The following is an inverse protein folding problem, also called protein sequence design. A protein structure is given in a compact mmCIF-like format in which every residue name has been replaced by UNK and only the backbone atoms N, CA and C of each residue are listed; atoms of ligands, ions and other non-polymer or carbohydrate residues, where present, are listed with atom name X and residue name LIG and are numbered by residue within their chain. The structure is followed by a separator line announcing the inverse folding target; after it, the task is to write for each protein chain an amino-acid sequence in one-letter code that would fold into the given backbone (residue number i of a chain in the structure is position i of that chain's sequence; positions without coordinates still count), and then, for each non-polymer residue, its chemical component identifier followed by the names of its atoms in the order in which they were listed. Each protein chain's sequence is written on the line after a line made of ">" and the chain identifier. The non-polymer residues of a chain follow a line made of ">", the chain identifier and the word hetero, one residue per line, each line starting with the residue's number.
data_IF_226040071376
#
_entry.id   IF_226040071376
#
_cell.length_a   1.000
_cell.length_b   1.000
_cell.length_c   1.000
_cell.angle_alpha   90.00
_cell.angle_beta   90.00
_cell.angle_gamma   90.00
#
_symmetry.space_group_name_H-M   'P 1'
#
loop_
_entity.id
_entity.type
_entity.pdbx_description
1 polymer ?
#
# COMPACT_ATOMS: atom_id res chain seq x y z
N UNK A 1 24.60 -102.01 56.22
CA UNK A 1 24.68 -100.76 57.00
C UNK A 1 24.13 -100.00 55.69
N UNK A 2 23.16 -99.75 55.45
CA UNK A 2 22.84 -99.37 53.94
C UNK A 2 22.52 -97.63 53.98
N UNK A 3 22.91 -96.54 53.84
CA UNK A 3 23.10 -95.34 53.82
C UNK A 3 21.64 -94.91 53.00
N UNK A 4 20.50 -94.15 53.77
CA UNK A 4 19.33 -93.23 53.43
C UNK A 4 19.91 -92.06 52.83
N UNK A 5 19.68 -92.02 51.27
CA UNK A 5 20.15 -91.16 50.42
C UNK A 5 18.81 -90.42 50.61
N UNK A 6 19.05 -89.18 51.41
CA UNK A 6 18.45 -88.03 51.29
C UNK A 6 17.52 -87.31 50.28
N UNK A 7 16.27 -87.44 49.74
CA UNK A 7 16.01 -86.71 48.72
C UNK A 7 15.26 -85.34 49.44
N UNK A 8 16.20 -84.37 48.98
CA UNK A 8 16.02 -83.46 48.47
C UNK A 8 16.11 -81.94 47.23
N UNK A 9 15.84 -83.31 46.42
CA UNK A 9 16.00 -82.69 44.71
C UNK A 9 14.83 -82.19 44.19
N UNK A 10 13.63 -81.76 45.23
CA UNK A 10 12.44 -81.58 44.45
C UNK A 10 12.52 -79.55 44.72
N UNK A 11 12.44 -79.60 45.87
CA UNK A 11 12.11 -78.27 46.64
C UNK A 11 13.14 -77.25 46.42
N UNK A 12 14.56 -77.92 45.87
CA UNK A 12 15.43 -76.85 45.86
C UNK A 12 15.46 -76.47 43.84
N UNK A 13 15.04 -77.33 43.09
CA UNK A 13 14.32 -76.76 41.81
C UNK A 13 13.29 -75.85 41.51
N UNK A 14 12.60 -76.06 42.46
CA UNK A 14 11.33 -75.31 42.69
C UNK A 14 11.68 -74.18 43.14
N UNK A 15 12.41 -73.93 44.37
CA UNK A 15 12.81 -72.30 44.56
C UNK A 15 13.74 -72.27 43.58
N UNK A 16 14.61 -72.52 42.71
CA UNK A 16 15.20 -72.05 41.78
C UNK A 16 14.30 -71.80 40.77
N UNK A 17 13.58 -72.28 40.37
CA UNK A 17 12.51 -71.74 39.08
C UNK A 17 11.85 -70.75 39.32
N UNK A 18 11.36 -70.43 40.88
CA UNK A 18 10.55 -69.26 41.50
C UNK A 18 11.62 -68.34 40.90
N UNK A 19 12.79 -68.51 41.43
CA UNK A 19 13.60 -67.36 42.05
C UNK A 19 13.91 -66.84 40.09
N UNK A 20 14.06 -67.78 38.81
CA UNK A 20 14.20 -67.13 37.66
C UNK A 20 13.19 -66.82 36.99
N UNK A 21 11.29 -67.14 37.76
CA UNK A 21 10.47 -66.75 36.79
C UNK A 21 10.13 -65.37 37.04
N UNK A 22 10.68 -64.94 38.22
CA UNK A 22 10.09 -63.54 38.53
C UNK A 22 10.99 -62.60 38.45
N UNK A 23 11.89 -62.77 38.12
CA UNK A 23 12.96 -61.56 37.22
C UNK A 23 12.75 -61.63 35.62
N UNK A 24 12.49 -62.69 35.17
CA UNK A 24 11.59 -63.05 33.77
C UNK A 24 10.73 -62.44 33.60
N UNK A 25 9.57 -62.62 34.59
CA UNK A 25 8.16 -62.34 34.61
C UNK A 25 7.90 -60.46 34.59
N UNK A 26 9.09 -60.31 35.69
CA UNK A 26 9.46 -58.86 35.69
C UNK A 26 9.89 -57.96 34.22
N UNK A 27 10.88 -58.57 33.99
CA UNK A 27 11.72 -58.15 32.43
C UNK A 27 10.60 -58.20 31.21
N UNK A 28 9.92 -58.88 31.21
CA UNK A 28 8.57 -59.22 30.48
C UNK A 28 7.60 -58.28 30.96
N UNK A 29 7.02 -58.04 31.75
CA UNK A 29 6.29 -56.89 31.95
C UNK A 29 6.84 -55.44 31.94
N UNK A 30 8.41 -55.19 32.11
CA UNK A 30 8.85 -53.84 32.05
C UNK A 30 9.17 -53.58 30.46
N UNK A 31 9.43 -54.81 29.63
CA UNK A 31 9.56 -54.38 28.20
C UNK A 31 8.01 -54.22 27.46
N UNK A 32 6.66 -54.79 27.92
CA UNK A 32 6.09 -54.41 27.38
C UNK A 32 4.99 -53.17 27.34
N UNK A 33 5.26 -52.64 29.13
CA UNK A 33 5.28 -50.97 29.34
C UNK A 33 6.11 -50.00 29.23
N UNK A 34 7.42 -50.69 28.05
CA UNK A 34 8.19 -49.42 27.85
C UNK A 34 7.74 -49.47 26.06
N UNK A 35 7.59 -50.68 25.70
CA UNK A 35 7.13 -50.42 24.14
C UNK A 35 5.67 -49.63 24.63
N UNK A 36 4.77 -49.94 25.25
CA UNK A 36 3.66 -48.66 25.50
C UNK A 36 3.79 -47.81 25.23
N UNK A 37 4.38 -47.12 26.21
CA UNK A 37 4.74 -45.70 26.29
C UNK A 37 5.75 -45.33 25.25
N UNK A 38 6.65 -45.93 24.62
CA UNK A 38 7.02 -45.58 23.03
C UNK A 38 5.91 -45.18 21.91
N UNK A 39 4.99 -46.37 21.71
CA UNK A 39 3.80 -46.03 21.21
C UNK A 39 3.00 -44.67 21.81
N UNK A 40 2.59 -44.59 22.69
CA UNK A 40 1.70 -43.91 23.45
C UNK A 40 1.98 -42.34 23.09
N UNK A 41 3.63 -42.52 23.76
CA UNK A 41 4.23 -41.36 23.32
C UNK A 41 4.22 -40.77 21.84
N UNK A 42 4.73 -41.89 20.58
CA UNK A 42 4.80 -41.20 19.14
C UNK A 42 3.33 -41.23 18.90
N UNK A 43 2.09 -41.81 19.20
CA UNK A 43 0.77 -41.18 19.03
C UNK A 43 0.24 -39.64 19.45
N UNK A 44 0.85 -39.69 20.82
CA UNK A 44 0.52 -38.15 21.50
C UNK A 44 0.99 -36.93 20.62
N UNK A 45 2.23 -36.95 20.27
CA UNK A 45 2.92 -36.29 19.48
C UNK A 45 2.42 -36.25 18.40
N UNK A 46 2.14 -37.16 17.64
CA UNK A 46 1.39 -37.47 16.54
C UNK A 46 0.41 -36.43 16.48
N UNK A 47 -0.84 -36.54 17.48
CA UNK A 47 -1.64 -35.75 17.61
C UNK A 47 -1.59 -34.43 18.00
N UNK A 48 -1.08 -33.71 18.58
CA UNK A 48 -0.36 -32.58 18.78
C UNK A 48 0.32 -32.35 17.15
N UNK A 49 1.08 -32.61 17.07
CA UNK A 49 1.60 -32.15 15.29
C UNK A 49 0.04 -31.54 14.73
N UNK A 50 -0.57 -32.96 14.28
CA UNK A 50 -1.58 -32.52 13.84
C UNK A 50 -2.71 -31.51 13.74
N UNK A 51 -3.04 -31.42 15.29
CA UNK A 51 -3.88 -30.11 16.03
C UNK A 51 -2.72 -28.67 15.65
N UNK A 52 -1.77 -28.42 15.98
CA UNK A 52 -0.83 -27.54 15.35
C UNK A 52 -0.98 -27.07 14.12
N UNK A 53 -0.50 -28.33 12.96
CA UNK A 53 -0.95 -28.11 11.64
C UNK A 53 -2.31 -27.46 11.33
N UNK A 54 -3.58 -28.00 11.82
CA UNK A 54 -5.39 -27.62 11.81
C UNK A 54 -4.77 -25.90 12.12
N UNK A 55 -4.13 -25.65 13.35
CA UNK A 55 -5.00 -24.52 14.01
C UNK A 55 -4.03 -23.15 12.71
N UNK A 56 -2.94 -23.47 12.88
CA UNK A 56 -2.01 -22.44 12.08
C UNK A 56 -2.91 -22.46 10.71
N UNK A 57 -3.22 -23.60 9.87
CA UNK A 57 -3.95 -23.35 8.66
C UNK A 57 -5.49 -22.53 8.39
N UNK A 58 -5.86 -22.60 10.10
CA UNK A 58 -7.00 -22.11 10.23
C UNK A 58 -6.28 -19.88 10.88
N UNK A 59 -5.67 -20.43 11.20
CA UNK A 59 -5.38 -18.80 11.27
C UNK A 59 -5.06 -18.46 10.13
N UNK A 60 -4.13 -19.37 9.57
CA UNK A 60 -3.68 -18.70 7.91
C UNK A 60 -4.26 -17.92 6.72
N UNK A 61 -5.73 -19.18 6.47
CA UNK A 61 -6.63 -18.84 5.85
C UNK A 61 -7.89 -17.90 6.27
N UNK A 62 -7.77 -18.10 7.52
CA UNK A 62 -9.07 -16.93 8.24
C UNK A 62 -8.22 -15.61 8.09
N UNK A 63 -6.88 -15.12 8.02
CA UNK A 63 -6.13 -14.12 8.05
C UNK A 63 -5.92 -13.50 6.40
N UNK A 64 -6.35 -14.38 5.24
CA UNK A 64 -6.28 -14.40 4.00
C UNK A 64 -8.01 -14.16 3.83
N UNK A 65 -8.69 -14.69 4.21
CA UNK A 65 -10.19 -14.54 4.12
C UNK A 65 -10.84 -13.09 4.77
N UNK A 66 -9.70 -12.78 5.60
CA UNK A 66 -10.42 -11.63 6.49
C UNK A 66 -9.51 -10.20 5.41
N UNK A 67 -8.23 -10.61 4.64
CA UNK A 67 -7.99 -9.45 3.82
C UNK A 67 -8.75 -9.25 2.44
N UNK A 68 -9.72 -10.27 1.84
CA UNK A 68 -10.04 -10.18 1.25
C UNK A 68 -11.83 -9.93 1.06
N UNK A 69 -12.33 -10.46 2.78
CA UNK A 69 -13.51 -9.46 3.19
C UNK A 69 -13.24 -7.76 3.41
N UNK A 70 -12.32 -7.81 3.67
CA UNK A 70 -12.11 -6.59 4.04
C UNK A 70 -11.49 -5.08 2.67
N UNK A 71 -11.22 -5.94 2.17
CA UNK A 71 -11.11 -5.57 0.07
C UNK A 71 -12.31 -5.17 -0.20
N UNK A 72 -13.00 -6.35 0.17
CA UNK A 72 -14.47 -6.12 -0.46
C UNK A 72 -15.43 -5.11 0.27
N UNK A 73 -15.38 -4.56 1.72
CA UNK A 73 -16.17 -4.02 2.02
C UNK A 73 -15.34 -2.50 1.57
N UNK A 74 -14.65 -2.27 1.66
CA UNK A 74 -13.91 -0.74 1.04
C UNK A 74 -14.61 -0.47 0.11
N UNK A 75 -14.42 -1.85 -1.06
CA UNK A 75 -14.55 -1.22 -2.60
C UNK A 75 -16.15 -0.51 -2.87
N UNK A 76 -17.04 -1.76 -1.43
CA UNK A 76 -18.67 -1.69 -1.71
C UNK A 76 -19.43 -0.22 -0.81
N UNK A 77 -17.87 0.35 0.30
CA UNK A 77 -18.45 1.66 0.42
C UNK A 77 -18.17 2.55 -1.07
N UNK A 78 -16.97 2.43 -1.19
CA UNK A 78 -16.12 3.29 -2.35
C UNK A 78 -17.53 3.12 -3.61
N UNK A 79 -18.07 1.84 -4.36
CA UNK A 79 -19.12 2.05 -4.88
C UNK A 79 -20.32 2.35 -4.82
N UNK A 80 -21.18 2.43 -3.17
CA UNK A 80 -21.71 3.23 -2.63
C UNK A 80 -21.89 4.58 -2.93
N UNK A 81 -20.72 5.16 -2.52
CA UNK A 81 -20.47 6.98 -2.28
C UNK A 81 -20.30 7.27 -3.79
N UNK A 82 -19.62 6.99 -4.69
CA UNK A 82 -19.43 7.38 -6.31
C UNK A 82 -21.10 6.95 -6.94
N UNK A 83 -21.81 6.12 -6.61
CA UNK A 83 -23.00 5.80 -7.37
C UNK A 83 -24.11 6.92 -6.80
N UNK A 84 -24.06 6.99 -5.14
CA UNK A 84 -24.92 7.57 -4.57
C UNK A 84 -24.79 9.08 -5.10
N UNK A 85 -23.41 9.27 -5.82
CA UNK A 85 -23.21 10.82 -5.53
C UNK A 85 -22.77 11.67 -4.71
N UNK A 86 -22.82 11.12 -3.11
CA UNK A 86 -22.86 11.88 -1.70
C UNK A 86 -21.92 10.94 -1.21
N UNK A 87 -21.35 11.83 -0.07
CA UNK A 87 -20.47 11.43 1.28
C UNK A 87 -21.47 10.76 2.26
N UNK A 88 -20.36 10.01 3.06
CA UNK A 88 -20.87 9.06 3.76
C UNK A 88 -20.75 9.61 4.88
N UNK A 89 -21.90 10.82 5.50
CA UNK A 89 -21.44 11.27 6.86
C UNK A 89 -22.29 11.08 7.58
N UNK A 90 -22.06 11.39 9.10
CA UNK A 90 -23.00 10.81 10.56
C UNK A 90 -24.04 11.83 9.84
N UNK A 91 -24.35 12.79 10.00
CA UNK A 91 -25.59 13.56 9.50
C UNK A 91 -26.11 12.98 7.97
N UNK A 92 -26.09 12.48 6.73
CA UNK A 92 -26.75 12.12 6.14
C UNK A 92 -27.07 10.62 6.42
N UNK A 93 -26.10 9.75 7.03
CA UNK A 93 -26.34 8.50 7.30
C UNK A 93 -26.62 8.10 8.66
N UNK A 94 -26.58 8.30 9.40
CA UNK A 94 -26.21 8.21 11.23
C UNK A 94 -25.21 7.23 11.86
N UNK A 95 -24.51 7.04 10.84
CA UNK A 95 -23.22 5.78 11.00
C UNK A 95 -22.21 6.43 10.22
N UNK A 96 -20.77 6.80 10.60
CA UNK A 96 -19.81 7.00 10.07
C UNK A 96 -19.03 5.80 8.93
N UNK A 97 -17.80 6.16 8.07
CA UNK A 97 -17.57 5.04 7.20
C UNK A 97 -16.90 3.94 8.05
N UNK A 98 -16.31 3.89 8.70
CA UNK A 98 -15.82 3.01 9.63
C UNK A 98 -16.83 2.58 10.68
N UNK A 99 -18.06 2.89 10.91
CA UNK A 99 -18.76 1.83 11.20
C UNK A 99 -19.98 1.11 10.19
N UNK A 100 -20.21 1.82 8.95
CA UNK A 100 -20.33 0.99 7.74
C UNK A 100 -19.49 -0.25 7.81
N UNK A 101 -17.79 0.52 7.14
CA UNK A 101 -16.88 -0.90 7.20
C UNK A 101 -17.07 -2.19 7.99
N UNK A 102 -17.56 -1.88 9.41
CA UNK A 102 -17.80 -2.77 10.16
C UNK A 102 -18.72 -3.39 10.13
N UNK A 103 -19.76 -3.12 9.72
CA UNK A 103 -20.86 -3.43 9.42
C UNK A 103 -20.83 -4.47 8.44
N UNK A 104 -20.39 -4.04 6.79
CA UNK A 104 -20.61 -4.76 5.80
C UNK A 104 -19.41 -6.24 5.94
N UNK A 105 -18.18 -6.21 7.08
CA UNK A 105 -17.78 -7.05 6.90
C UNK A 105 -18.21 -8.09 8.25
N UNK A 106 -19.13 -7.70 9.27
CA UNK A 106 -19.86 -9.00 9.99
C UNK A 106 -21.38 -9.21 9.49
N UNK A 107 -22.08 -8.42 8.75
CA UNK A 107 -23.15 -8.46 8.26
C UNK A 107 -23.50 -8.29 6.43
N UNK A 108 -22.38 -7.96 5.63
CA UNK A 108 -22.30 -7.90 4.76
C UNK A 108 -23.49 -6.60 3.82
N UNK A 109 -24.21 -5.96 4.51
CA UNK A 109 -25.04 -4.74 4.81
C UNK A 109 -24.45 -3.72 4.65
N UNK A 110 -24.99 -2.56 4.42
CA UNK A 110 -24.63 -1.14 4.16
C UNK A 110 -26.25 -0.19 4.89
N UNK A 111 -25.74 0.55 5.72
CA UNK A 111 -27.22 0.61 6.46
C UNK A 111 -28.26 -0.32 6.23
N UNK A 112 -28.00 -1.62 6.79
CA UNK A 112 -29.24 -2.71 7.17
C UNK A 112 -29.26 -3.62 5.44
N UNK A 113 -28.88 -2.74 4.54
CA UNK A 113 -29.53 -3.62 3.15
C UNK A 113 -28.25 -4.31 2.12
N UNK A 114 -28.45 -5.14 1.89
CA UNK A 114 -27.33 -6.34 1.34
C UNK A 114 -26.74 -5.40 0.54
N UNK A 115 -25.80 -5.99 0.38
CA UNK A 115 -24.36 -5.64 -0.49
C UNK A 115 -24.10 -6.61 -1.52
N UNK A 116 -24.72 -6.71 -2.83
CA UNK A 116 -24.08 -7.26 -3.97
C UNK A 116 -22.54 -7.77 -3.49
N UNK A 117 -21.67 -6.80 -3.37
CA UNK A 117 -20.37 -7.43 -3.08
C UNK A 117 -19.75 -7.85 -1.95
N UNK A 118 -20.69 -8.28 -1.01
CA UNK A 118 -20.26 -8.84 0.16
C UNK A 118 -20.98 -9.89 0.12
N UNK A 119 -21.99 -10.91 -1.03
CA UNK A 119 -22.21 -11.73 -0.79
C UNK A 119 -21.62 -13.29 -0.75
N UNK A 120 -21.11 -13.63 -0.09
CA UNK A 120 -21.11 -14.97 0.27
C UNK A 120 -18.81 -14.22 0.82
N UNK A 121 -18.89 -13.38 1.35
CA UNK A 121 -17.68 -12.90 1.41
C UNK A 121 -17.65 -12.17 2.89
N UNK A 122 -18.32 -11.97 3.50
CA UNK A 122 -18.42 -11.75 5.16
C UNK A 122 -17.26 -12.55 6.05
N UNK A 123 -17.17 -11.70 7.18
CA UNK A 123 -16.07 -12.58 8.35
C UNK A 123 -16.66 -14.18 8.53
N UNK A 124 -18.13 -14.24 8.41
CA UNK A 124 -18.62 -15.32 8.82
C UNK A 124 -18.86 -16.67 7.64
N UNK A 125 -19.09 -16.22 6.62
CA UNK A 125 -18.76 -16.79 5.33
C UNK A 125 -17.83 -17.39 5.52
N UNK A 126 -16.43 -16.96 5.30
CA UNK A 126 -14.79 -16.78 5.79
C UNK A 126 -14.80 -18.50 6.75
N UNK A 127 -15.58 -17.59 8.03
CA UNK A 127 -15.22 -18.99 9.25
C UNK A 127 -16.21 -20.04 9.04
N UNK A 128 -17.66 -19.98 8.28
CA UNK A 128 -17.81 -21.36 7.55
C UNK A 128 -17.66 -22.14 6.95
N UNK A 129 -16.76 -21.64 5.88
CA UNK A 129 -16.26 -22.03 4.92
C UNK A 129 -14.38 -23.20 5.57
N UNK A 130 -14.34 -22.24 6.64
CA UNK A 130 -12.95 -22.81 6.88
C UNK A 130 -13.34 -24.00 7.95
N UNK A 131 -14.40 -23.67 9.04
CA UNK A 131 -15.07 -24.70 9.75
C UNK A 131 -15.20 -26.23 8.82
N UNK A 132 -16.15 -25.72 7.85
CA UNK A 132 -16.50 -27.25 6.83
C UNK A 132 -15.58 -27.55 6.23
N UNK A 133 -13.89 -27.10 5.97
CA UNK A 133 -13.28 -27.81 5.35
C UNK A 133 -11.93 -28.81 6.33
N UNK A 134 -12.04 -28.39 7.85
CA UNK A 134 -11.70 -28.96 8.64
C UNK A 134 -12.05 -30.25 8.71
N UNK A 135 -12.70 -31.04 8.30
CA UNK A 135 -13.23 -32.57 8.55
C UNK A 135 -11.95 -33.21 9.62
N UNK A 136 -12.14 -33.70 10.48
CA UNK A 136 -11.22 -34.60 11.20
C UNK A 136 -11.02 -33.99 12.68
N UNK A 137 -11.15 -32.33 12.70
CA UNK A 137 -11.11 -32.22 14.36
C UNK A 137 -12.24 -31.41 14.19
N UNK A 138 -12.61 -30.98 16.04
CA UNK A 138 -13.90 -29.91 16.35
C UNK A 138 -12.96 -28.67 16.36
N UNK A 139 -13.21 -27.49 15.38
CA UNK A 139 -12.49 -26.24 15.31
C UNK A 139 -13.62 -25.64 15.67
N UNK A 140 -13.67 -23.95 16.25
CA UNK A 140 -14.36 -23.25 16.44
C UNK A 140 -13.27 -21.82 16.57
N UNK A 141 -13.74 -20.91 16.26
CA UNK A 141 -13.20 -19.61 16.03
C UNK A 141 -13.51 -18.58 16.18
N UNK A 142 -13.05 -17.28 17.14
CA UNK A 142 -14.27 -16.23 17.10
C UNK A 142 -12.99 -15.13 16.53
N UNK A 143 -13.43 -13.37 16.09
CA UNK A 143 -12.78 -12.43 16.01
C UNK A 143 -13.76 -11.44 16.59
N UNK A 144 -12.51 -9.98 17.23
CA UNK A 144 -12.88 -8.99 17.74
C UNK A 144 -12.42 -7.77 17.94
N UNK A 145 -12.73 -6.94 17.90
CA UNK A 145 -12.22 -5.57 18.06
C UNK A 145 -11.35 -5.39 16.93
N UNK A 146 -12.11 -5.38 15.91
CA UNK A 146 -11.67 -4.86 14.19
C UNK A 146 -11.29 -3.38 14.42
N UNK A 147 -10.27 -2.52 14.51
CA UNK A 147 -9.85 -1.46 14.33
C UNK A 147 -8.96 -1.11 12.87
N UNK A 148 -9.92 -0.38 12.35
CA UNK A 148 -9.35 0.11 10.95
C UNK A 148 -8.29 1.01 10.90
N UNK A 149 -7.01 1.09 10.14
CA UNK A 149 -6.21 1.61 10.22
C UNK A 149 -5.17 2.69 8.82
N UNK A 150 -5.18 3.95 8.46
CA UNK A 150 -4.43 3.89 7.42
C UNK A 150 -2.54 4.19 7.09
N UNK A 151 -2.23 3.86 6.28
CA UNK A 151 -0.80 4.27 6.28
C UNK A 151 -0.26 4.47 4.60
N UNK A 152 -0.09 5.24 4.65
CA UNK A 152 -0.48 5.90 3.18
C UNK A 152 -1.10 5.26 1.91
N UNK A 153 -0.76 4.57 1.02
CA UNK A 153 -1.63 4.03 -0.08
C UNK A 153 -1.97 2.50 0.67
N UNK A 154 -1.97 2.31 2.22
CA UNK A 154 -2.53 0.87 2.59
C UNK A 154 -3.19 1.07 3.73
N UNK A 155 -4.52 0.37 2.77
CA UNK A 155 -5.51 0.52 4.51
C UNK A 155 -5.33 -1.34 5.02
N UNK A 156 -5.16 -1.00 6.50
CA UNK A 156 -4.79 -2.04 7.59
C UNK A 156 -5.50 -1.58 7.96
N UNK A 157 -5.41 -2.49 9.88
CA UNK A 157 -5.95 -2.72 10.74
C UNK A 157 -5.40 -3.94 11.19
N UNK A 158 -6.01 -4.25 12.80
CA UNK A 158 -5.71 -5.12 14.09
C UNK A 158 -7.33 -6.15 14.01
N UNK A 159 -7.24 -7.14 14.32
CA UNK A 159 -8.23 -7.46 14.97
C UNK A 159 -7.51 -9.10 15.84
N UNK A 160 -8.66 -9.12 17.11
CA UNK A 160 -8.37 -10.54 17.76
C UNK A 160 -8.72 -11.68 17.37
N UNK A 161 -7.61 -12.36 17.25
CA UNK A 161 -8.34 -13.57 16.68
C UNK A 161 -8.00 -15.15 18.02
N UNK A 162 -9.21 -15.45 18.52
CA UNK A 162 -9.22 -17.22 19.21
C UNK A 162 -9.89 -17.77 18.59
N UNK A 163 -8.94 -19.00 18.65
CA UNK A 163 -8.83 -20.25 18.00
C UNK A 163 -8.79 -21.65 19.09
N UNK A 164 -9.68 -22.23 19.25
CA UNK A 164 -9.92 -23.84 19.63
C UNK A 164 -9.83 -24.91 18.74
N UNK A 165 -8.95 -25.74 18.98
CA UNK A 165 -8.99 -27.26 17.70
C UNK A 165 -8.80 -28.12 18.80
N UNK A 166 -9.57 -28.99 18.92
CA UNK A 166 -10.31 -30.24 19.50
C UNK A 166 -9.90 -31.50 18.38
N UNK A 167 -9.34 -32.58 19.13
CA UNK A 167 -9.82 -34.20 18.25
C UNK A 167 -10.62 -34.72 18.68
N UNK A 168 -11.61 -35.57 18.07
CA UNK A 168 -12.45 -35.69 18.17
C UNK A 168 -13.44 -36.65 19.17
N UNK A 169 -12.16 -36.99 20.19
CA UNK A 169 -12.45 -37.49 21.53
C UNK A 169 -12.51 -36.14 22.58
N UNK A 170 -11.74 -35.25 22.63
CA UNK A 170 -11.96 -34.32 22.86
C UNK A 170 -10.74 -34.14 24.58
N UNK A 171 -9.40 -35.62 24.03
CA UNK A 171 -8.47 -35.78 24.81
C UNK A 171 -7.18 -34.39 24.98
N UNK A 172 -7.42 -33.80 23.42
CA UNK A 172 -6.19 -33.55 23.31
C UNK A 172 -6.84 -31.89 22.73
N UNK A 173 -6.05 -30.51 23.05
CA UNK A 173 -6.83 -29.05 22.54
C UNK A 173 -6.18 -28.55 22.15
N UNK A 174 -5.95 -27.52 21.66
CA UNK A 174 -5.19 -26.32 21.24
C UNK A 174 -5.92 -25.09 21.32
N UNK A 175 -5.34 -24.03 21.87
CA UNK A 175 -6.67 -22.72 22.19
C UNK A 175 -5.44 -21.75 22.46
N UNK A 176 -5.82 -20.37 21.21
CA UNK A 176 -5.41 -19.11 21.24
C UNK A 176 -6.28 -18.36 21.59
N UNK A 177 -6.12 -17.53 22.61
CA UNK A 177 -6.82 -16.11 23.24
C UNK A 177 -6.24 -15.05 23.00
N UNK A 178 -7.68 -14.19 22.32
CA UNK A 178 -7.08 -13.01 22.14
C UNK A 178 -5.68 -12.96 20.87
N UNK A 179 -5.34 -13.47 20.21
CA UNK A 179 -4.01 -13.69 19.42
C UNK A 179 -4.26 -11.78 18.42
N UNK A 180 -3.96 -11.25 18.26
CA UNK A 180 -4.07 -10.01 17.58
C UNK A 180 -3.10 -10.26 16.28
N UNK A 181 -3.87 -10.18 15.00
CA UNK A 181 -3.08 -9.84 14.05
C UNK A 181 -3.57 -8.42 13.16
N UNK A 182 -2.67 -8.59 12.50
CA UNK A 182 -2.47 -7.36 11.49
C UNK A 182 -2.57 -7.66 10.05
N UNK A 183 -3.63 -6.69 8.96
CA UNK A 183 -3.98 -7.19 8.32
C UNK A 183 -3.79 -5.48 7.11
N UNK A 184 -3.16 -5.77 5.87
CA UNK A 184 -2.85 -4.59 5.05
C UNK A 184 -3.18 -4.94 3.81
N UNK A 185 -3.63 -4.09 2.90
CA UNK A 185 -3.84 -4.12 1.39
C UNK A 185 -3.48 -2.36 0.96
N UNK A 186 -3.32 -2.35 0.03
CA UNK A 186 -3.20 -1.70 -1.10
C UNK A 186 -4.59 -0.88 -1.59
N UNK A 187 -4.69 0.37 -1.17
CA UNK A 187 -5.87 1.11 -2.20
C UNK A 187 -5.75 1.35 -3.73
N UNK A 188 -4.80 1.04 -4.18
CA UNK A 188 -4.21 1.00 -5.37
C UNK A 188 -4.97 0.70 -6.63
N UNK A 189 -5.57 1.28 -7.62
CA UNK A 189 -7.12 0.96 -8.46
C UNK A 189 -8.65 1.06 -8.09
N UNK A 190 -8.47 1.63 -6.54
CA UNK A 190 -9.80 2.18 -5.84
C UNK A 190 -10.15 3.42 -6.64
N UNK A 191 -11.51 3.73 -6.48
CA UNK A 191 -11.83 5.16 -7.21
C UNK A 191 -12.19 6.32 -6.09
N UNK A 192 -11.41 7.41 -6.69
CA UNK A 192 -11.12 8.40 -5.55
C UNK A 192 -12.53 9.14 -5.40
N UNK A 193 -13.44 9.09 -3.79
CA UNK A 193 -14.89 9.86 -4.01
C UNK A 193 -14.87 10.91 -4.30
N UNK A 194 -13.79 11.23 -3.74
CA UNK A 194 -13.66 12.98 -3.56
C UNK A 194 -14.21 13.40 -4.79
N UNK A 195 -13.48 12.94 -5.91
CA UNK A 195 -13.81 13.20 -7.35
C UNK A 195 -14.78 13.13 -7.84
N UNK A 196 -15.74 11.81 -7.92
CA UNK A 196 -16.67 11.20 -8.10
C UNK A 196 -17.84 12.41 -7.42
N UNK A 197 -18.00 12.42 -5.97
CA UNK A 197 -18.90 13.09 -6.12
C UNK A 197 -18.47 14.61 -5.98
N UNK A 198 -18.12 15.24 -5.92
CA UNK A 198 -17.57 16.99 -6.40
C UNK A 198 -18.33 17.29 -7.52
N UNK A 199 -17.66 16.39 -8.61
CA UNK A 199 -17.96 16.27 -9.64
C UNK A 199 -18.91 16.03 -10.40
N UNK A 200 -19.75 15.82 -9.76
CA UNK A 200 -21.43 14.73 -10.14
C UNK A 200 -21.07 13.55 -11.02
N UNK A 201 -19.91 12.88 -10.61
CA UNK A 201 -19.15 11.48 -11.27
C UNK A 201 -18.81 12.04 -12.95
N UNK A 202 -18.95 13.64 -13.26
CA UNK A 202 -18.25 13.55 -14.41
C UNK A 202 -16.81 13.63 -14.93
N UNK A 203 -16.16 13.43 -13.97
CA UNK A 203 -14.31 12.95 -12.91
C UNK A 203 -14.74 11.93 -12.51
N UNK A 204 -13.61 11.23 -12.73
CA UNK A 204 -13.59 9.83 -12.25
C UNK A 204 -12.19 9.60 -12.72
N UNK A 205 -11.46 9.51 -11.24
CA UNK A 205 -10.14 9.41 -11.18
C UNK A 205 -9.86 7.75 -10.13
N UNK A 206 -8.82 6.91 -10.12
CA UNK A 206 -8.42 5.58 -9.54
C UNK A 206 -7.37 5.91 -9.14
N UNK A 207 -6.74 5.69 -7.62
CA UNK A 207 -5.31 5.83 -6.92
C UNK A 207 -4.76 5.13 -7.95
N UNK A 208 -4.11 5.86 -8.67
CA UNK A 208 -2.52 5.62 -9.35
C UNK A 208 -1.42 6.25 -9.00
N UNK A 209 -0.38 5.49 -7.99
CA UNK A 209 0.86 6.82 -7.89
C UNK A 209 2.03 6.84 -8.96
N UNK A 210 2.13 7.90 -9.07
CA UNK A 210 3.10 8.26 -9.62
C UNK A 210 4.82 7.71 -9.18
N UNK A 211 5.17 6.64 -10.63
CA UNK A 211 6.01 5.82 -9.91
C UNK A 211 7.61 6.28 -10.10
N UNK A 212 7.68 7.29 -10.33
CA UNK A 212 9.12 8.47 -10.59
C UNK A 212 9.33 9.09 -9.45
N UNK A 213 10.52 9.46 -9.12
CA UNK A 213 10.82 10.94 -8.67
C UNK A 213 9.63 11.82 -9.29
N UNK A 214 9.36 12.80 -8.59
CA UNK A 214 8.30 14.11 -8.62
C UNK A 214 8.82 15.37 -8.19
N UNK A 215 10.28 15.01 -7.59
CA UNK A 215 10.50 16.43 -7.04
C UNK A 215 11.30 17.80 -8.18
N UNK A 216 11.21 19.27 -8.71
CA UNK A 216 11.37 20.08 -8.70
C UNK A 216 13.13 19.59 -8.95
N UNK A 217 14.23 19.32 -9.68
CA UNK A 217 15.44 19.69 -9.68
C UNK A 217 16.25 20.92 -10.46
N UNK A 218 16.77 21.78 -9.87
CA UNK A 218 17.71 22.87 -9.86
C UNK A 218 18.93 22.33 -10.72
N UNK A 219 19.23 22.27 -11.85
CA UNK A 219 20.63 22.59 -12.47
C UNK A 219 21.42 23.59 -12.44
N UNK A 220 22.42 23.90 -12.27
CA UNK A 220 22.92 25.38 -12.14
C UNK A 220 23.39 25.87 -12.92
N UNK A 221 22.87 27.10 -13.77
CA UNK A 221 23.34 27.82 -14.39
C UNK A 221 24.28 29.30 -14.30
N UNK A 222 25.37 29.99 -15.29
CA UNK A 222 25.61 31.42 -14.82
C UNK A 222 24.62 32.01 -15.39
N UNK A 223 24.27 31.70 -16.94
CA UNK A 223 23.34 33.32 -17.62
C UNK A 223 22.71 32.13 -17.73
N UNK A 224 21.21 33.10 -17.90
CA UNK A 224 19.91 32.20 -18.95
C UNK A 224 19.30 33.05 -19.56
N UNK A 225 19.29 33.08 -21.06
CA UNK A 225 18.42 34.71 -21.55
C UNK A 225 16.85 34.38 -21.97
N UNK A 226 16.18 33.29 -21.82
CA UNK A 226 15.12 33.06 -22.36
C UNK A 226 14.28 32.03 -21.11
N UNK A 227 12.88 32.11 -21.44
CA UNK A 227 12.44 30.74 -20.74
C UNK A 227 11.99 29.82 -21.97
N UNK A 228 12.32 28.49 -21.71
CA UNK A 228 11.84 28.10 -22.91
C UNK A 228 11.64 26.18 -22.26
N UNK A 229 10.89 25.30 -22.74
CA UNK A 229 10.67 23.80 -22.35
C UNK A 229 10.94 23.00 -23.37
N UNK A 230 11.54 21.85 -23.51
CA UNK A 230 11.80 20.89 -24.49
C UNK A 230 12.37 19.48 -24.30
N UNK A 231 12.22 18.54 -25.09
CA UNK A 231 12.75 17.47 -24.88
C UNK A 231 14.64 17.62 -24.83
N UNK A 232 15.28 17.20 -24.40
CA UNK A 232 16.68 17.04 -24.71
C UNK A 232 17.17 16.17 -26.05
N UNK A 233 18.31 17.11 -26.64
CA UNK A 233 19.05 16.51 -27.45
C UNK A 233 20.63 16.51 -26.98
N UNK A 234 21.30 15.47 -27.26
CA UNK A 234 23.03 15.72 -27.52
C UNK A 234 23.33 15.52 -28.54
N UNK A 235 22.39 15.18 -29.55
CA UNK A 235 22.72 15.61 -31.02
C UNK A 235 22.92 16.70 -31.67
N UNK A 236 24.28 17.43 -32.01
CA UNK A 236 23.86 18.92 -32.84
C UNK A 236 23.22 18.98 -34.15
N UNK A 237 22.91 17.43 -34.71
CA UNK A 237 21.99 17.22 -35.86
C UNK A 237 21.05 17.07 -36.11
N UNK A 238 20.21 16.57 -34.83
CA UNK A 238 19.02 16.11 -34.56
C UNK A 238 17.46 17.26 -35.43
N UNK A 239 17.05 15.92 -36.17
CA UNK A 239 16.20 16.45 -37.20
C UNK A 239 15.25 17.81 -37.04
N UNK A 240 14.73 17.41 -35.43
CA UNK A 240 13.75 18.05 -34.68
C UNK A 240 14.10 19.14 -34.08
N UNK A 241 14.92 19.66 -33.97
CA UNK A 241 15.99 20.70 -33.50
C UNK A 241 15.34 22.15 -32.98
N UNK A 242 14.06 22.74 -33.49
CA UNK A 242 13.67 23.37 -33.60
C UNK A 242 12.39 23.06 -32.51
N UNK A 243 12.46 22.42 -32.05
CA UNK A 243 11.12 21.83 -30.54
C UNK A 243 12.12 21.37 -29.30
N UNK A 244 13.34 21.21 -29.86
CA UNK A 244 14.36 20.49 -28.84
C UNK A 244 15.35 21.28 -27.93
N UNK A 245 16.05 20.78 -26.78
CA UNK A 245 16.85 21.64 -26.36
C UNK A 245 18.27 21.04 -26.42
N UNK A 246 19.08 21.38 -27.13
CA UNK A 246 20.23 20.70 -26.77
C UNK A 246 21.40 21.16 -25.95
N UNK A 247 22.19 20.02 -25.22
CA UNK A 247 22.95 19.99 -24.71
C UNK A 247 24.18 20.06 -25.04
N UNK A 248 25.22 20.30 -24.93
CA UNK A 248 26.49 20.54 -25.36
C UNK A 248 27.54 21.28 -24.45
N UNK A 249 28.92 20.71 -24.47
CA UNK A 249 29.51 21.33 -23.79
C UNK A 249 30.21 22.81 -24.66
N UNK A 250 30.48 23.10 -25.60
CA UNK A 250 30.69 24.48 -26.12
C UNK A 250 29.11 24.94 -26.79
N UNK A 251 28.73 26.25 -26.88
CA UNK A 251 27.50 26.31 -27.18
C UNK A 251 27.86 27.16 -28.39
N UNK A 252 28.84 27.74 -28.58
CA UNK A 252 29.34 28.51 -30.08
C UNK A 252 29.08 27.94 -31.15
N UNK A 253 28.52 28.65 -32.32
CA UNK A 253 27.74 28.61 -33.51
C UNK A 253 26.74 27.71 -33.88
N UNK A 254 26.29 27.10 -32.79
CA UNK A 254 24.62 26.33 -32.72
C UNK A 254 23.75 27.41 -33.04
N UNK A 255 22.47 26.85 -33.54
CA UNK A 255 21.15 28.16 -34.00
C UNK A 255 20.40 26.81 -34.44
N UNK A 256 18.99 27.37 -34.68
CA UNK A 256 17.81 26.65 -34.85
C UNK A 256 17.19 25.94 -34.04
N UNK A 257 17.69 25.61 -32.32
CA UNK A 257 17.22 24.96 -31.63
C UNK A 257 15.89 25.93 -30.69
N UNK A 258 15.42 25.51 -30.43
CA UNK A 258 14.75 26.31 -29.04
C UNK A 258 15.15 27.02 -28.01
N UNK A 259 16.59 25.84 -27.06
CA UNK A 259 17.11 26.13 -26.53
C UNK A 259 18.83 25.73 -26.60
N UNK A 260 19.66 26.32 -26.20
CA UNK A 260 20.83 25.56 -26.19
C UNK A 260 21.67 26.04 -24.73
N UNK A 261 21.83 25.06 -24.07
CA UNK A 261 22.64 24.62 -22.73
C UNK A 261 23.99 24.27 -22.84
N UNK A 262 25.13 25.03 -22.36
CA UNK A 262 26.54 24.60 -21.81
C UNK A 262 27.34 25.30 -21.23
N UNK A 263 28.28 24.99 -21.19
CA UNK A 263 29.36 25.46 -19.68
C UNK A 263 29.83 26.28 -20.36
N UNK A 264 30.35 26.22 -21.76
CA UNK A 264 31.64 27.98 -22.27
C UNK A 264 30.47 28.27 -23.55
N UNK A 265 30.83 29.53 -24.23
CA UNK A 265 30.43 29.99 -25.48
C UNK A 265 29.37 30.86 -25.32
N UNK A 266 29.33 31.28 -26.45
CA UNK A 266 27.86 32.33 -26.91
C UNK A 266 27.65 31.76 -28.42
N UNK A 267 25.95 30.94 -28.04
CA UNK A 267 25.48 30.72 -28.99
C UNK A 267 25.15 31.63 -30.57
N UNK A 268 24.21 31.36 -31.46
CA UNK A 268 24.14 31.89 -32.77
C UNK A 268 22.57 32.51 -32.44
N UNK A 269 22.35 32.30 -31.28
CA UNK A 269 20.24 32.14 -30.87
C UNK A 269 20.53 32.65 -29.61
N UNK A 270 19.13 33.50 -29.63
CA UNK A 270 18.59 34.26 -28.70
C UNK A 270 18.35 33.65 -27.19
N UNK A 271 17.95 32.54 -27.17
CA UNK A 271 17.64 31.82 -26.11
C UNK A 271 18.76 30.32 -25.67
N UNK A 272 19.67 30.62 -24.48
CA UNK A 272 20.76 30.04 -23.71
C UNK A 272 20.97 29.72 -22.52
N UNK A 273 21.66 28.69 -22.24
CA UNK A 273 22.45 29.19 -20.80
C UNK A 273 23.67 28.74 -21.38
N UNK A 274 24.12 29.56 -20.25
CA UNK A 274 25.61 29.26 -19.96
C UNK A 274 26.55 28.46 -18.65
N UNK A 275 27.65 27.99 -18.13
CA UNK A 275 28.24 28.17 -16.85
C UNK A 275 27.31 27.14 -16.28
N UNK A 276 26.70 25.96 -17.04
CA UNK A 276 26.52 24.53 -16.34
C UNK A 276 27.72 23.90 -16.18
N UNK A 277 28.10 23.30 -15.58
CA UNK A 277 29.53 22.40 -15.04
C UNK A 277 29.16 20.84 -15.84
N UNK A 278 29.95 20.43 -16.60
CA UNK A 278 29.82 19.66 -17.35
C UNK A 278 28.31 19.06 -18.06
N UNK A 279 27.80 19.57 -18.80
CA UNK A 279 26.31 20.00 -18.98
C UNK A 279 25.99 18.70 -19.63
N UNK A 280 26.52 18.02 -20.59
CA UNK A 280 26.27 16.78 -21.12
C UNK A 280 26.27 15.26 -19.79
N UNK A 281 26.71 15.56 -18.95
CA UNK A 281 26.91 14.25 -18.23
C UNK A 281 26.13 14.94 -17.24
N UNK A 282 26.15 15.94 -16.63
CA UNK A 282 25.21 16.49 -15.56
C UNK A 282 23.86 16.03 -15.91
N UNK A 283 23.26 16.34 -16.76
CA UNK A 283 21.67 16.63 -17.32
C UNK A 283 21.30 15.02 -18.07
N UNK A 284 22.25 13.97 -18.10
CA UNK A 284 22.13 12.90 -18.74
C UNK A 284 21.92 11.97 -17.54
N UNK A 285 22.48 12.15 -16.39
CA UNK A 285 22.61 11.94 -15.02
C UNK A 285 20.99 11.53 -14.41
N UNK A 286 21.14 13.46 -14.57
CA UNK A 286 19.29 13.52 -14.35
C UNK A 286 18.60 13.10 -14.44
N UNK A 287 18.50 13.16 -15.69
CA UNK A 287 17.11 11.94 -17.18
C UNK A 287 16.96 10.75 -16.37
N UNK A 288 18.19 10.32 -15.87
CA UNK A 288 17.84 8.58 -15.68
C UNK A 288 17.71 8.51 -14.36
N UNK A 289 18.36 9.43 -13.65
CA UNK A 289 17.97 9.09 -11.80
C UNK A 289 16.12 9.70 -11.64
N UNK A 290 15.70 10.08 -12.80
CA UNK A 290 14.04 10.76 -12.53
C UNK A 290 13.40 9.71 -13.99
N UNK A 291 13.97 8.57 -13.81
CA UNK A 291 13.00 7.52 -14.57
C UNK A 291 12.84 8.29 -16.22
N UNK A 292 14.01 8.46 -16.68
CA UNK A 292 14.01 8.84 -18.39
C UNK A 292 13.39 9.70 -18.29
N UNK A 293 12.93 11.09 -17.64
CA UNK A 293 12.29 12.31 -17.98
C UNK A 293 12.99 12.76 -18.89
N UNK A 294 13.06 13.21 -20.02
CA UNK A 294 13.70 13.72 -20.60
C UNK A 294 13.70 15.78 -20.99
N UNK A 295 12.54 15.95 -20.63
CA UNK A 295 12.24 17.29 -20.62
C UNK A 295 12.78 18.02 -19.72
N UNK A 296 13.45 19.53 -20.21
CA UNK A 296 14.43 20.89 -19.33
C UNK A 296 13.36 21.76 -19.09
N UNK A 297 13.21 22.74 -18.65
CA UNK A 297 12.50 24.09 -18.63
C UNK A 297 13.85 25.21 -18.16
N UNK A 298 14.42 25.85 -18.95
CA UNK A 298 15.54 26.87 -18.94
C UNK A 298 14.25 28.33 -17.80
N UNK A 299 15.51 28.56 -17.12
CA UNK A 299 14.44 29.50 -16.31
C UNK A 299 15.53 30.74 -16.36
N UNK A 300 15.09 32.28 -16.67
CA UNK A 300 16.08 33.61 -16.78
C UNK A 300 15.73 33.91 -15.75
N UNK A 301 14.23 34.00 -14.70
CA UNK A 301 14.48 34.11 -13.42
C UNK A 301 15.44 33.95 -12.56
N UNK A 302 15.69 32.44 -12.61
CA UNK A 302 16.52 31.76 -11.99
C UNK A 302 17.94 31.71 -11.91
N UNK A 303 18.01 32.11 -13.35
CA UNK A 303 19.53 31.50 -14.58
C UNK A 303 19.74 30.29 -14.34
N UNK A 304 19.02 29.40 -14.38
CA UNK A 304 19.33 27.86 -14.18
C UNK A 304 18.64 26.83 -15.17
N UNK A 305 18.43 25.61 -15.46
CA UNK A 305 17.91 24.54 -15.87
C UNK A 305 17.36 23.64 -14.83
N UNK A 306 16.11 23.48 -15.08
CA UNK A 306 15.48 22.22 -14.51
C UNK A 306 14.81 21.16 -14.77
N UNK A 307 14.76 20.64 -14.13
CA UNK A 307 13.91 19.04 -14.34
C UNK A 307 12.72 19.14 -13.77
N UNK A 308 11.66 19.02 -14.24
CA UNK A 308 10.33 19.27 -13.93
C UNK A 308 9.21 17.58 -13.58
N UNK A 309 10.00 16.38 -13.26
CA UNK A 309 8.74 15.31 -13.71
C UNK A 309 7.60 15.08 -13.23
N UNK A 310 7.36 16.18 -12.12
CA UNK A 310 6.25 16.60 -11.46
C UNK A 310 5.24 16.41 -12.66
N UNK A 311 5.47 17.29 -13.71
CA UNK A 311 4.81 17.74 -14.59
C UNK A 311 4.11 16.61 -15.59
N UNK A 312 4.35 15.46 -15.56
CA UNK A 312 4.18 14.34 -16.52
C UNK A 312 3.10 13.79 -15.52
N UNK A 313 3.09 13.75 -14.02
CA UNK A 313 2.40 13.07 -13.12
C UNK A 313 0.73 13.51 -13.47
N UNK A 314 1.04 15.36 -13.36
CA UNK A 314 -0.19 16.25 -13.50
C UNK A 314 -1.18 16.29 -14.46
N UNK A 315 -0.46 16.05 -15.60
CA UNK A 315 -0.91 16.26 -17.05
C UNK A 315 -1.81 14.82 -17.04
N UNK A 316 -1.17 13.20 -16.70
CA UNK A 316 -1.77 11.83 -16.66
C UNK A 316 -2.82 11.86 -15.35
N UNK A 317 -2.67 13.00 -13.91
CA UNK A 317 -3.33 12.82 -13.32
C UNK A 317 -3.51 11.89 -11.82
N UNK A 318 -1.53 11.53 -11.91
CA UNK A 318 -1.41 10.45 -10.93
C UNK A 318 -1.76 11.05 -9.56
N UNK A 319 -1.08 10.30 -8.66
CA UNK A 319 -1.22 10.54 -7.43
C UNK A 319 0.52 10.97 -6.89
N UNK A 320 0.80 11.55 -5.95
CA UNK A 320 2.14 11.49 -5.54
C UNK A 320 2.02 11.48 -3.86
N UNK A 321 2.89 10.15 -3.43
CA UNK A 321 2.79 9.79 -2.20
C UNK A 321 4.19 10.66 -1.36
N UNK A 322 3.96 10.67 -0.18
CA UNK A 322 4.96 11.07 0.53
C UNK A 322 6.29 10.35 1.04
N UNK A 323 7.44 10.49 0.44
CA UNK A 323 8.53 10.11 0.33
C UNK A 323 8.93 10.54 2.07
N UNK A 324 10.08 9.48 2.55
CA UNK A 324 10.65 9.43 3.96
C UNK A 324 11.35 10.93 3.90
N UNK A 325 10.55 11.85 4.44
CA UNK A 325 11.17 13.15 5.03
C UNK A 325 10.38 14.62 4.32
N UNK A 326 9.33 14.39 3.68
CA UNK A 326 8.31 15.21 3.07
C UNK A 326 7.11 14.84 3.53
N UNK A 327 6.46 15.49 4.53
CA UNK A 327 4.95 15.81 4.59
C UNK A 327 4.01 16.83 3.56
N UNK A 328 3.56 15.57 2.56
CA UNK A 328 2.75 15.89 1.61
C UNK A 328 0.99 15.63 2.55
N UNK A 329 0.62 16.18 2.55
CA UNK A 329 -0.77 16.57 3.71
C UNK A 329 -1.54 16.49 2.54
N UNK A 330 -3.23 15.49 3.19
CA UNK A 330 -3.84 15.06 2.05
C UNK A 330 -5.18 14.13 3.12
N UNK A 331 -6.48 14.07 2.83
CA UNK A 331 -7.30 13.38 3.52
C UNK A 331 -7.23 11.81 3.09
N UNK A 332 -7.28 10.95 3.65
CA UNK A 332 -7.05 9.38 3.54
C UNK A 332 -8.29 8.62 2.44
N UNK A 333 -8.48 7.55 2.17
CA UNK A 333 -9.44 7.42 1.68
C UNK A 333 -10.84 7.27 2.62
N UNK A 334 -11.03 6.88 3.84
CA UNK A 334 -11.80 6.57 4.76
C UNK A 334 -12.36 7.99 4.64
N UNK A 335 -11.54 8.70 5.23
CA UNK A 335 -12.12 10.17 5.57
C UNK A 335 -12.62 10.93 3.78
N UNK A 336 -12.00 10.83 3.17
CA UNK A 336 -12.77 11.40 1.34
C UNK A 336 -13.80 10.67 1.09
N UNK A 337 -14.18 9.55 2.25
CA UNK A 337 -15.82 8.89 1.57
C UNK A 337 -16.79 9.71 2.68
N UNK A 338 -16.06 10.16 3.72
CA UNK A 338 -17.15 10.99 4.54
C UNK A 338 -17.19 12.63 3.90
N UNK A 339 -16.52 13.14 2.57
CA UNK A 339 -16.38 14.56 2.62
C UNK A 339 -15.26 14.84 3.30
N UNK A 340 -14.29 14.38 4.18
CA UNK A 340 -13.28 15.24 4.88
C UNK A 340 -12.23 15.60 4.15
N UNK A 341 -11.93 17.14 4.24
CA UNK A 341 -11.09 17.61 3.30
C UNK A 341 -9.69 17.86 3.97
N UNK A 342 -9.81 17.81 5.63
CA UNK A 342 -9.09 18.31 6.50
C UNK A 342 -7.58 17.09 6.68
N UNK A 343 -6.77 17.47 7.04
CA UNK A 343 -5.28 17.09 7.53
C UNK A 343 -5.86 15.68 8.85
N UNK A 344 -5.38 14.35 8.31
CA UNK A 344 -5.02 13.29 9.01
C UNK A 344 -3.54 13.56 9.59
N UNK A 345 -3.21 12.95 10.96
CA UNK A 345 -2.02 12.69 10.97
C UNK A 345 -0.68 11.96 10.43
N UNK A 346 -1.09 11.41 9.28
CA UNK A 346 -0.29 10.86 8.64
C UNK A 346 -0.21 11.47 7.54
N UNK A 347 0.76 11.73 6.84
CA UNK A 347 0.66 11.60 5.30
C UNK A 347 0.41 10.48 4.30
N UNK A 348 0.33 10.86 3.65
CA UNK A 348 -0.38 9.69 2.50
C UNK A 348 -0.38 10.24 0.89
N UNK A 349 -1.22 10.63 0.78
CA UNK A 349 -0.76 10.97 -1.27
C UNK A 349 -1.83 12.24 -1.56
N UNK A 350 -1.03 13.35 -2.17
CA UNK A 350 -1.61 14.25 -2.82
C UNK A 350 -1.56 14.01 -4.60
N UNK A 351 -3.25 14.99 -5.05
CA UNK A 351 -3.04 15.00 -6.23
C UNK A 351 -3.99 16.06 -6.43
N UNK A 352 -4.05 16.70 -7.90
CA UNK A 352 -4.08 17.89 -8.41
C UNK A 352 -5.17 17.69 -9.66
N UNK A 353 -6.25 18.71 -9.61
CA UNK A 353 -7.15 19.42 -10.37
C UNK A 353 -6.51 19.16 -11.60
N UNK A 354 -6.65 17.88 -12.40
CA UNK A 354 -6.44 18.65 -13.90
C UNK A 354 -7.61 19.78 -14.55
N UNK A 355 -7.28 20.89 -14.97
CA UNK A 355 -8.19 21.78 -15.58
C UNK A 355 -8.60 21.98 -16.62
N UNK A 356 -7.50 21.28 -17.50
CA UNK A 356 -8.22 20.41 -19.21
C UNK A 356 -9.58 19.75 -18.96
N UNK A 357 -9.09 18.81 -18.29
CA UNK A 357 -10.07 17.77 -17.71
C UNK A 357 -10.90 17.68 -17.33
N UNK A 358 -11.66 19.03 -16.48
CA UNK A 358 -12.15 19.48 -16.00
C UNK A 358 -12.97 20.46 -16.56
N UNK A 359 -12.62 21.09 -17.50
CA UNK A 359 -13.00 21.79 -18.81
C UNK A 359 -13.61 21.43 -20.04
N UNK A 360 -13.19 20.02 -20.28
CA UNK A 360 -13.56 18.85 -21.19
C UNK A 360 -14.83 18.49 -20.59
N UNK A 361 -15.18 18.20 -19.44
CA UNK A 361 -16.28 17.49 -18.86
C UNK A 361 -17.50 18.68 -18.48
N UNK A 362 -16.76 20.17 -18.87
CA UNK A 362 -17.94 21.15 -18.99
C UNK A 362 -18.16 21.72 -17.54
N UNK A 363 -16.94 21.66 -16.71
CA UNK A 363 -16.67 22.35 -15.38
C UNK A 363 -15.80 23.70 -15.27
N UNK A 364 -17.13 24.53 -14.53
CA UNK A 364 -16.03 25.85 -14.27
C UNK A 364 -14.90 25.64 -13.70
N UNK A 365 -13.95 26.20 -13.91
CA UNK A 365 -12.05 26.49 -12.98
C UNK A 365 -12.02 27.51 -12.44
N UNK A 366 -11.75 28.10 -11.12
CA UNK A 366 -11.42 28.76 -10.70
C UNK A 366 -10.04 29.27 -10.22
N UNK A 367 -9.53 29.98 -11.28
CA UNK A 367 -8.25 29.90 -11.97
C UNK A 367 -7.28 30.79 -10.46
N UNK A 368 -7.76 31.56 -9.64
CA UNK A 368 -7.23 31.78 -8.21
C UNK A 368 -6.75 30.53 -7.25
N UNK A 369 -7.32 29.42 -7.63
CA UNK A 369 -7.43 28.73 -6.81
C UNK A 369 -6.22 27.74 -6.44
N UNK A 370 -5.80 26.81 -5.40
CA UNK A 370 -4.77 26.04 -5.85
C UNK A 370 -5.50 24.81 -5.98
N UNK A 371 -5.08 24.15 -7.19
CA UNK A 371 -5.41 23.31 -8.07
C UNK A 371 -4.89 22.10 -6.95
N UNK A 372 -4.16 21.94 -5.59
CA UNK A 372 -4.27 20.59 -4.44
C UNK A 372 -5.79 20.24 -4.55
N UNK A 373 -5.89 19.34 -4.90
CA UNK A 373 -7.04 18.17 -5.11
C UNK A 373 -7.86 18.61 -3.77
N UNK A 374 -7.66 18.42 -2.51
CA UNK A 374 -8.14 18.38 -1.24
C UNK A 374 -8.80 20.41 -1.28
N UNK A 375 -7.95 20.88 -1.54
CA UNK A 375 -7.43 22.66 -1.04
C UNK A 375 -8.80 22.77 -1.95
N UNK A 376 -8.48 22.42 -3.37
CA UNK A 376 -9.60 23.00 -4.33
C UNK A 376 -10.89 22.55 -4.04
N UNK A 377 -11.51 21.69 -3.57
CA UNK A 377 -12.64 21.04 -3.28
C UNK A 377 -13.20 21.79 -1.88
N UNK A 378 -12.37 22.23 -0.94
CA UNK A 378 -12.55 23.16 0.44
C UNK A 378 -13.30 24.15 0.20
N UNK A 379 -14.62 24.91 0.49
CA UNK A 379 -14.90 25.93 0.45
C UNK A 379 -14.58 27.10 1.55
N UNK A 380 -13.14 27.23 1.91
CA UNK A 380 -12.37 28.14 1.84
C UNK A 380 -11.24 28.30 0.65
N UNK A 381 -11.38 29.60 0.42
CA UNK A 381 -10.27 29.60 -0.44
C UNK A 381 -8.95 29.88 -0.21
N UNK A 382 -8.07 28.86 -1.17
CA UNK A 382 -6.85 28.35 -0.97
C UNK A 382 -6.29 29.00 -2.08
N UNK A 383 -5.26 30.61 -2.19
CA UNK A 383 -4.87 30.91 -2.78
C UNK A 383 -3.84 30.54 -3.66
N UNK A 384 -3.86 30.57 -5.31
CA UNK A 384 -3.23 29.25 -6.26
C UNK A 384 -2.12 30.50 -6.93
N UNK A 385 -0.92 30.49 -7.26
CA UNK A 385 -0.05 30.89 -7.88
C UNK A 385 0.44 29.80 -9.24
N UNK A 386 0.63 30.59 -9.99
CA UNK A 386 1.10 30.06 -11.19
C UNK A 386 3.15 29.74 -11.12
N UNK A 387 3.44 28.75 -11.81
CA UNK A 387 4.52 28.07 -11.67
C UNK A 387 5.02 27.60 -13.02
N UNK A 388 6.26 28.93 -13.34
CA UNK A 388 7.18 29.03 -14.59
C UNK A 388 7.57 27.47 -14.62
N UNK A 389 7.06 26.71 -16.20
CA UNK A 389 7.87 25.97 -16.81
C UNK A 389 6.70 24.70 -16.57
N UNK A 390 5.48 25.15 -15.92
CA UNK A 390 4.33 24.31 -15.61
C UNK A 390 3.11 24.41 -16.66
N UNK A 391 2.41 23.81 -16.75
CA UNK A 391 1.08 24.57 -17.64
C UNK A 391 0.45 25.11 -17.25
N UNK A 392 0.21 26.14 -18.31
CA UNK A 392 -0.62 27.41 -18.24
C UNK A 392 -1.65 27.41 -17.35
N UNK A 393 -2.64 26.24 -17.38
CA UNK A 393 -3.47 25.80 -15.97
C UNK A 393 -3.14 25.54 -14.33
N UNK A 394 -2.03 25.01 -14.18
CA UNK A 394 -1.51 24.57 -13.02
C UNK A 394 -1.09 25.83 -12.46
N UNK A 395 -2.07 25.68 -10.84
CA UNK A 395 -1.92 26.58 -10.38
C UNK A 395 -1.75 25.64 -8.38
N UNK A 396 -0.84 26.59 -7.53
CA UNK A 396 -0.55 25.21 -6.75
C UNK A 396 -0.27 26.60 -5.29
N UNK A 397 -0.91 26.48 -3.59
CA UNK A 397 -0.25 27.02 -2.80
C UNK A 397 0.96 27.04 -2.42
N UNK A 398 1.42 27.87 -2.00
CA UNK A 398 3.09 28.01 -1.20
C UNK A 398 3.66 27.04 -0.32
N UNK A 399 2.61 26.46 0.13
CA UNK A 399 3.01 24.96 1.33
C UNK A 399 3.26 24.19 0.54
N UNK A 400 2.66 23.93 -0.17
CA UNK A 400 2.65 22.79 -1.87
C UNK A 400 3.55 22.76 -2.53
N UNK A 401 3.73 24.01 -2.89
CA UNK A 401 5.04 24.42 -3.74
C UNK A 401 6.33 23.99 -3.07
N UNK A 402 6.44 24.36 -1.91
CA UNK A 402 7.51 23.76 -1.28
C UNK A 402 8.00 22.28 -1.11
N UNK A 403 7.23 21.20 -0.95
CA UNK A 403 6.98 20.08 -0.63
C UNK A 403 7.23 19.21 -1.99
N UNK A 404 7.04 20.24 -3.56
CA UNK A 404 7.67 19.62 -4.81
C UNK A 404 8.69 20.29 -5.10
N UNK A 405 9.47 21.42 -4.22
CA UNK A 405 10.53 22.09 -5.02
C UNK A 405 10.05 23.25 -5.81
N UNK A 406 8.66 23.39 -5.60
CA UNK A 406 8.54 24.49 -6.86
C UNK A 406 8.85 26.15 -6.37
N UNK A 407 9.08 26.31 -5.31
CA UNK A 407 9.14 27.66 -4.51
C UNK A 407 10.16 28.48 -5.58
N UNK A 408 11.06 28.50 -6.16
CA UNK A 408 11.61 29.77 -6.70
C UNK A 408 11.28 29.95 -8.26
N UNK A 409 10.40 28.97 -8.51
CA UNK A 409 9.98 28.78 -9.91
C UNK A 409 8.05 29.66 -10.21
N UNK A 410 7.45 30.19 -8.63
CA UNK A 410 6.24 30.57 -8.47
C UNK A 410 6.24 31.64 -9.34
N UNK A 411 5.38 32.45 -9.27
CA UNK A 411 4.55 33.33 -9.93
C UNK A 411 4.07 34.57 -8.76
N UNK A 412 4.25 36.02 -8.51
CA UNK A 412 3.82 36.63 -7.22
C UNK A 412 2.37 37.04 -7.82
#
# INVERSE_FOLDING_TARGET
>A
MVVRKRQMSGQFYSIIAVLIAIPVLLFVTGTLVSIQDTETGVREKLVADQLHLIEKSVEDDFHKGFEISAKRALLALTDFAVTDGRFITIENHNKSAGELYTELLYNGTLFGEESYLMINNTLYDWKSKIINATGGFEVDFNFTNIVATYDDIYFGGTYGLNITVKNRFGTSRIEKIDERKEFSFSVLGFEDPLFAVETSGLVRRQYELYPYSFYAQQLPGSLATCNAIGNVSFDADDPDKAQKILVVDDITGHSGWECVVGNTGTPAQSCYVTGVPLPVTLINQTIQSLGDYPTLYVDNNTNSVWSLPIRRGLEDGHYFGGDAGVLLFGPNLLERLQGMYNFSTNPQFITFINAQEFQEAGIEITSDRTHVCWAYFLPLEYQGYEVRGMPEWFRIDTSSAAAFGLSQLMED
#
